data_IF_939986129072
#
_entry.id   IF_939986129072
#
_cell.length_a   1.000
_cell.length_b   1.000
_cell.length_c   1.000
_cell.angle_alpha   90.00
_cell.angle_beta   90.00
_cell.angle_gamma   90.00
#
_symmetry.space_group_name_H-M   'P 1'
#
loop_
_entity.id
_entity.type
_entity.pdbx_description
1 polymer ?
#
# COMPACT_ATOMS: atom_id res chain seq x y z
N UNK A 1 8.77 0.52 2.79
CA UNK A 1 8.24 0.04 2.24
C UNK A 1 6.59 -0.10 3.16
N UNK A 2 5.73 0.08 2.30
CA UNK A 2 4.39 0.38 3.12
C UNK A 2 3.40 -0.99 3.38
N UNK A 3 3.67 -2.45 3.49
CA UNK A 3 2.54 -3.14 3.46
C UNK A 3 1.71 -2.79 4.73
N UNK A 4 0.37 -3.52 5.31
CA UNK A 4 -0.85 -3.03 5.55
C UNK A 4 -0.36 -2.31 7.89
N UNK A 5 0.38 -3.19 8.14
CA UNK A 5 1.45 -2.71 8.89
C UNK A 5 2.08 -1.58 9.36
N UNK A 6 2.57 -1.47 8.23
CA UNK A 6 3.39 -0.38 8.15
C UNK A 6 2.71 0.82 7.63
N UNK A 7 2.22 1.03 6.81
CA UNK A 7 0.71 1.58 6.42
C UNK A 7 -0.12 2.40 7.44
N UNK A 8 -0.56 1.68 8.37
CA UNK A 8 -1.46 1.37 9.72
C UNK A 8 -0.22 2.32 10.50
N UNK A 9 0.52 2.09 10.80
CA UNK A 9 1.78 1.94 11.65
C UNK A 9 2.42 3.54 11.76
N UNK A 10 2.91 3.91 10.11
CA UNK A 10 2.87 5.71 10.06
C UNK A 10 4.24 5.91 9.23
N UNK A 11 4.95 4.28 8.72
CA UNK A 11 5.63 4.97 7.74
C UNK A 11 5.86 5.95 6.91
N UNK A 12 4.79 6.15 6.29
CA UNK A 12 4.04 7.09 5.17
C UNK A 12 4.70 8.44 5.93
N UNK A 13 4.22 8.72 6.97
CA UNK A 13 3.82 10.10 8.04
C UNK A 13 5.45 9.91 8.00
N UNK A 14 6.34 9.20 8.85
CA UNK A 14 7.52 9.12 9.40
C UNK A 14 8.76 9.92 7.69
N UNK A 15 8.24 9.03 6.48
CA UNK A 15 9.10 9.27 5.63
C UNK A 15 9.12 10.80 5.06
N UNK A 16 7.89 10.98 4.77
CA UNK A 16 7.62 12.43 4.84
C UNK A 16 8.26 13.51 5.54
N UNK A 17 8.05 13.44 7.03
CA UNK A 17 8.65 14.14 7.44
C UNK A 17 9.96 14.23 7.61
N UNK A 18 10.54 12.76 7.31
CA UNK A 18 12.43 12.75 7.01
C UNK A 18 12.55 13.54 5.97
N UNK A 19 11.96 13.46 4.46
CA UNK A 19 12.46 14.18 3.32
C UNK A 19 12.10 15.45 4.24
N UNK A 20 10.67 16.37 4.71
CA UNK A 20 11.16 17.65 5.10
C UNK A 20 12.24 18.09 6.31
N UNK A 21 12.22 17.32 7.07
CA UNK A 21 13.61 17.85 7.61
C UNK A 21 14.70 17.88 6.79
N UNK A 22 15.12 17.65 5.90
CA UNK A 22 16.22 17.51 4.55
C UNK A 22 16.24 18.46 3.75
N UNK A 23 14.98 19.45 3.97
CA UNK A 23 14.94 20.81 2.96
C UNK A 23 13.70 20.70 1.75
N UNK A 24 13.08 19.21 2.08
CA UNK A 24 12.15 19.50 0.72
C UNK A 24 11.28 19.68 1.28
N UNK A 25 10.87 20.75 -0.16
CA UNK A 25 9.45 21.16 -0.11
C UNK A 25 7.97 20.26 -0.87
N UNK A 26 7.42 19.93 -0.15
CA UNK A 26 6.30 19.04 -0.34
C UNK A 26 5.34 18.98 -1.51
N UNK A 27 5.35 20.48 -1.69
CA UNK A 27 4.45 20.69 -3.17
C UNK A 27 5.01 20.39 -4.05
N UNK A 28 6.85 19.69 -4.12
CA UNK A 28 7.10 19.06 -5.17
C UNK A 28 7.43 17.77 -5.26
N UNK A 29 7.02 17.22 -3.90
CA UNK A 29 6.79 16.16 -3.92
C UNK A 29 5.91 15.39 -5.06
N UNK A 30 6.96 14.09 -5.47
CA UNK A 30 5.88 12.97 -6.38
C UNK A 30 6.15 12.02 -5.82
N UNK A 31 4.95 11.56 -5.31
CA UNK A 31 4.90 9.71 -4.77
C UNK A 31 4.33 8.43 -5.74
N UNK A 32 5.32 7.82 -5.70
CA UNK A 32 4.60 6.61 -6.66
C UNK A 32 4.56 5.38 -6.36
N UNK A 33 3.29 4.99 -5.88
CA UNK A 33 2.83 3.46 -5.30
C UNK A 33 3.06 2.45 -6.74
N UNK A 34 4.42 1.50 -6.12
CA UNK A 34 4.62 0.82 -7.08
C UNK A 34 3.45 -0.40 -7.10
N UNK A 35 3.63 -1.71 -8.10
CA UNK A 35 2.75 -3.24 -7.41
C UNK A 35 2.80 -3.15 -6.49
N UNK A 36 1.31 -3.65 -6.13
CA UNK A 36 1.00 -4.63 -4.70
C UNK A 36 0.19 -5.04 -5.02
N UNK A 37 -0.36 -5.48 -4.22
CA UNK A 37 -1.54 -6.73 -4.11
C UNK A 37 -2.77 -5.28 -4.07
N UNK A 38 -3.77 -5.73 -5.14
CA UNK A 38 -4.96 -4.54 -5.27
C UNK A 38 -6.49 -4.99 -4.58
N UNK A 39 -7.10 -4.62 -4.51
CA UNK A 39 -8.56 -4.62 -3.48
C UNK A 39 -9.04 -5.56 -4.67
N UNK A 40 -9.23 -6.01 -5.68
CA UNK A 40 -9.71 -7.18 -6.30
C UNK A 40 -9.10 -8.28 -5.52
N UNK A 41 -8.00 -8.80 -5.01
CA UNK A 41 -6.80 -9.77 -4.42
C UNK A 41 -6.40 -9.40 -3.22
N UNK A 42 -7.20 -8.47 -2.54
CA UNK A 42 -6.73 -8.69 -0.92
C UNK A 42 -7.66 -8.87 -0.09
N UNK A 43 -8.68 -9.92 -0.11
CA UNK A 43 -9.42 -10.15 0.93
C UNK A 43 -8.49 -10.45 2.62
N UNK A 44 -9.30 -9.94 3.66
CA UNK A 44 -9.03 -9.95 4.77
C UNK A 44 -10.39 -10.19 5.47
N UNK A 45 -9.83 -10.22 6.78
CA UNK A 45 -11.13 -11.20 8.04
C UNK A 45 -11.72 -9.29 7.82
N UNK A 46 -13.20 -9.38 8.82
CA UNK A 46 -14.05 -8.10 8.84
C UNK A 46 -12.84 -7.32 10.00
N UNK A 47 -12.92 -8.20 11.11
CA UNK A 47 -12.02 -6.96 12.43
C UNK A 47 -10.80 -6.19 11.67
N UNK A 48 -10.06 -7.34 10.45
CA UNK A 48 -9.08 -6.34 10.09
C UNK A 48 -9.37 -4.85 10.01
N UNK A 49 -10.33 -4.27 9.49
CA UNK A 49 -10.90 -3.03 9.38
C UNK A 49 -10.66 -2.27 10.71
N UNK A 50 -11.30 -2.62 12.00
CA UNK A 50 -10.90 -2.05 12.87
C UNK A 50 -10.17 -0.87 13.05
N UNK A 51 -9.04 -1.54 13.08
CA UNK A 51 -7.89 -0.37 13.57
C UNK A 51 -7.58 0.69 12.86
N UNK A 52 -8.29 0.34 11.36
CA UNK A 52 -7.79 1.44 10.11
C UNK A 52 -9.10 2.41 10.18
N UNK A 53 -10.05 1.97 10.66
CA UNK A 53 -11.40 2.96 11.23
C UNK A 53 -11.04 3.96 12.72
N UNK A 54 -10.72 3.18 13.98
CA UNK A 54 -10.27 3.93 15.04
C UNK A 54 -9.00 5.03 14.90
N UNK A 55 -8.08 4.57 13.62
CA UNK A 55 -6.94 5.68 13.12
C UNK A 55 -7.93 6.86 12.35
N UNK A 56 -8.83 6.60 11.66
CA UNK A 56 -9.49 7.55 10.82
C UNK A 56 -10.68 7.17 10.16
N UNK A 57 -11.69 7.56 10.43
CA UNK A 57 -12.97 7.40 10.10
C UNK A 57 -12.77 6.75 8.65
N UNK A 58 -12.40 8.14 8.05
CA UNK A 58 -12.99 8.09 6.38
C UNK A 58 -11.99 6.60 5.86
N UNK A 59 -11.33 6.20 6.65
CA UNK A 59 -10.60 4.60 6.27
C UNK A 59 -11.40 3.72 5.38
N UNK A 60 -12.92 3.42 5.97
CA UNK A 60 -13.88 2.93 5.66
C UNK A 60 -14.19 2.58 4.44
N UNK A 61 -13.77 3.69 3.28
CA UNK A 61 -13.89 3.42 1.45
C UNK A 61 -12.51 2.48 1.30
N UNK A 62 -11.55 2.25 2.05
CA UNK A 62 -10.92 1.19 1.70
C UNK A 62 -11.15 0.03 1.95
N UNK A 63 -12.16 -0.11 2.00
CA UNK A 63 -13.16 -1.80 2.24
C UNK A 63 -14.03 -1.57 1.78
N UNK A 64 -14.54 -2.87 1.10
CA UNK A 64 -15.65 -3.47 -0.09
C UNK A 64 -16.22 -4.47 0.82
N UNK A 65 -17.42 -5.16 0.53
CA UNK A 65 -17.72 -6.39 1.19
C UNK A 65 -17.25 -7.68 -0.16
N UNK A 66 -16.54 -8.49 0.80
CA UNK A 66 -15.70 -10.02 -0.31
C UNK A 66 -17.23 -10.68 -0.74
N UNK A 67 -16.84 -11.91 -1.19
CA UNK A 67 -17.72 -12.99 -1.63
C UNK A 67 -17.72 -14.18 -0.39
N UNK A 68 -16.64 -13.65 0.55
CA UNK A 68 -17.05 -14.89 1.63
C UNK A 68 -17.79 -13.80 2.73
N UNK A 69 -18.54 -14.82 3.17
CA UNK A 69 -18.84 -14.06 4.28
C UNK A 69 -17.79 -13.83 5.65
N UNK A 70 -18.26 -12.79 6.64
CA UNK A 70 -17.30 -12.28 7.43
C UNK A 70 -15.61 -12.05 7.01
N UNK A 71 -15.22 -11.96 5.54
CA UNK A 71 -14.27 -11.28 4.64
C UNK A 71 -14.76 -9.56 4.07
N UNK A 72 -13.63 -8.71 3.89
CA UNK A 72 -13.98 -7.80 3.42
C UNK A 72 -12.31 -7.61 1.99
N UNK A 73 -12.65 -6.85 1.34
CA UNK A 73 -11.55 -6.66 0.17
C UNK A 73 -10.90 -5.40 0.86
N UNK A 74 -9.35 -5.25 0.85
CA UNK A 74 -8.78 -3.97 1.24
C UNK A 74 -8.44 -3.36 0.34
N UNK A 75 -8.37 -2.08 -0.22
CA UNK A 75 -7.44 -0.99 -0.82
C UNK A 75 -6.10 -0.70 -0.44
N UNK A 76 -5.14 -1.27 -0.24
CA UNK A 76 -3.93 -1.12 -0.09
C UNK A 76 -3.17 0.59 -0.86
N UNK A 77 -3.53 0.22 -1.44
CA UNK A 77 -2.86 1.25 -2.75
C UNK A 77 -3.94 2.46 -2.58
N UNK A 78 -5.04 2.85 -2.85
CA UNK A 78 -5.93 4.01 -2.24
C UNK A 78 -5.48 4.22 -0.65
N UNK A 79 -5.60 3.42 0.66
CA UNK A 79 -5.03 3.35 1.68
C UNK A 79 -3.74 4.14 1.85
N UNK A 80 -2.92 3.77 1.25
CA UNK A 80 -1.42 5.01 1.17
C UNK A 80 -1.38 5.63 0.69
N UNK A 81 -2.10 6.05 -0.68
CA UNK A 81 -2.38 7.60 -1.23
C UNK A 81 -2.94 8.54 -0.53
N UNK A 82 -4.15 7.68 0.64
CA UNK A 82 -4.72 8.48 1.14
C UNK A 82 -3.83 9.40 2.71
N UNK A 83 -3.38 8.02 3.41
CA UNK A 83 -2.44 8.56 4.07
C UNK A 83 -1.25 9.63 3.44
N UNK A 84 -1.06 9.50 2.38
CA UNK A 84 0.23 10.26 1.64
C UNK A 84 0.01 11.85 1.69
N UNK A 85 -1.74 11.79 0.76
CA UNK A 85 -2.44 13.30 0.68
C UNK A 85 -2.58 13.74 2.03
N UNK A 86 -2.80 12.90 3.10
CA UNK A 86 -2.99 13.78 4.51
C UNK A 86 -1.22 14.00 5.35
N UNK A 87 -0.55 13.84 4.48
CA UNK A 87 1.01 14.34 5.18
C UNK A 87 1.05 15.51 3.93
N UNK A 88 0.25 15.77 3.40
CA UNK A 88 0.32 17.03 2.28
C UNK A 88 1.05 16.78 1.03
N UNK A 89 1.37 15.20 0.27
CA UNK A 89 1.89 15.29 -0.62
C UNK A 89 0.57 15.28 -1.58
N UNK A 90 0.93 16.35 -2.82
CA UNK A 90 -0.30 16.72 -3.51
C UNK A 90 -0.14 15.58 -4.66
N UNK A 91 0.92 15.51 -5.06
CA UNK A 91 1.04 14.45 -6.54
C UNK A 91 1.04 12.87 -6.44
N UNK A 92 0.51 12.14 -6.37
CA UNK A 92 0.42 10.07 -5.74
C UNK A 92 0.00 9.87 -7.52
N UNK A 93 1.29 9.23 -7.53
CA UNK A 93 0.58 8.16 -8.66
C UNK A 93 0.09 6.50 -8.21
N UNK A 94 -0.55 6.16 -8.88
CA UNK A 94 -0.51 4.57 -8.28
C UNK A 94 0.07 3.76 -9.70
N UNK A 95 0.43 2.83 -9.52
CA UNK A 95 0.59 1.91 -10.89
C UNK A 95 -0.26 0.59 -11.44
N UNK A 96 -1.05 0.73 -9.89
CA UNK A 96 -3.04 -0.07 -10.76
C UNK A 96 -2.37 -1.68 -10.62
N UNK A 97 -0.72 -2.15 -10.89
CA UNK A 97 -0.26 -3.14 -11.60
C UNK A 97 -0.45 -4.41 -9.91
N UNK A 98 -1.59 -5.39 -9.60
CA UNK A 98 -1.87 -6.25 -9.07
C UNK A 98 -0.67 -7.61 -9.27
N UNK A 99 0.01 -7.32 -7.77
CA UNK A 99 0.73 -8.19 -7.67
C UNK A 99 0.93 -10.04 -7.66
N UNK A 100 -0.77 -9.98 -7.32
CA UNK A 100 -1.42 -11.45 -7.34
C UNK A 100 -1.92 -11.95 -8.67
N UNK A 101 -2.51 -10.92 -9.28
CA UNK A 101 -3.30 -11.49 -10.56
C UNK A 101 -2.10 -11.52 -11.51
N UNK A 102 -1.16 -10.30 -11.39
CA UNK A 102 -0.38 -10.53 -12.63
C UNK A 102 1.53 -11.41 -12.78
N UNK A 103 1.19 -12.70 -12.84
CA UNK A 103 2.07 -13.79 -12.54
C UNK A 103 3.16 -13.72 -13.27
N UNK A 104 2.76 -13.57 -14.54
CA UNK A 104 4.37 -12.96 -15.32
C UNK A 104 4.96 -12.40 -15.14
N UNK A 105 4.83 -11.49 -14.24
CA UNK A 105 5.37 -10.05 -14.04
C UNK A 105 5.81 -9.52 -12.64
N UNK A 106 4.84 -10.34 -11.88
CA UNK A 106 5.57 -10.45 -10.21
C UNK A 106 5.61 -10.95 -9.28
N UNK A 107 5.90 -11.30 -8.59
CA UNK A 107 5.65 -12.70 -7.24
C UNK A 107 4.96 -12.23 -6.64
N UNK A 108 3.99 -12.48 -5.62
CA UNK A 108 2.95 -12.29 -4.85
C UNK A 108 2.88 -13.17 -3.70
N UNK A 109 3.05 -12.94 -2.31
CA UNK A 109 2.82 -13.40 -1.12
C UNK A 109 1.85 -14.48 -1.00
N UNK A 110 0.17 -13.56 -1.40
CA UNK A 110 -0.73 -14.52 -1.19
C UNK A 110 -1.12 -15.26 -2.14
N UNK A 111 -1.03 -15.30 -3.41
CA UNK A 111 -0.34 -16.28 -4.76
C UNK A 111 0.19 -17.75 -4.13
N UNK A 112 1.33 -17.38 -3.32
CA UNK A 112 2.59 -18.42 -3.08
C UNK A 112 1.61 -19.36 -1.48
N UNK A 113 1.14 -18.74 -0.84
CA UNK A 113 0.15 -19.08 0.44
C UNK A 113 -1.01 -20.10 -0.22
N UNK A 114 -1.47 -19.31 -1.13
CA UNK A 114 -2.96 -19.67 -1.34
C UNK A 114 -2.86 -21.52 -2.97
N UNK A 115 -1.12 -21.69 -2.99
CA UNK A 115 -0.91 -22.56 -3.54
C UNK A 115 0.05 -23.37 -2.90
N UNK A 116 0.46 -23.02 -1.70
CA UNK A 116 0.80 -23.74 -0.87
C UNK A 116 2.73 -24.18 -0.94
N UNK A 117 2.94 -22.50 -2.21
CA UNK A 117 4.55 -22.99 -2.42
C UNK A 117 5.21 -22.52 -1.09
N UNK A 118 6.73 -23.49 -0.34
CA UNK A 118 7.42 -23.43 0.19
C UNK A 118 8.11 -22.04 0.44
N UNK A 119 8.16 -21.13 -0.51
CA UNK A 119 9.00 -19.74 -0.58
C UNK A 119 8.36 -18.85 -2.14
N UNK A 120 8.56 -17.97 -1.97
CA UNK A 120 8.20 -17.07 -2.61
C UNK A 120 9.42 -16.00 -3.53
N UNK A 121 9.47 -15.86 -4.47
CA UNK A 121 10.51 -14.40 -4.72
C UNK A 121 10.32 -12.79 -4.19
N UNK A 122 10.80 -12.08 -4.45
CA UNK A 122 11.05 -10.73 -3.95
C UNK A 122 11.08 -9.62 -5.20
N UNK A 123 10.34 -8.30 -4.82
CA UNK A 123 10.90 -7.70 -6.36
C UNK A 123 11.14 -6.15 -5.41
N UNK A 124 12.29 -5.93 -6.03
CA UNK A 124 12.86 -4.19 -5.66
C UNK A 124 12.36 -3.10 -6.27
N UNK A 125 11.99 -2.10 -5.54
CA UNK A 125 11.93 -0.69 -6.09
C UNK A 125 12.71 -0.07 -5.37
N UNK A 126 13.62 1.07 -6.21
CA UNK A 126 14.71 1.64 -5.64
C UNK A 126 14.88 2.73 -6.57
N UNK A 127 14.93 3.69 -6.17
CA UNK A 127 15.18 5.65 -6.37
C UNK A 127 16.61 5.68 -6.19
N UNK A 128 17.36 6.39 -6.38
CA UNK A 128 18.40 7.06 -6.59
C UNK A 128 18.55 8.59 -7.57
N UNK A 129 19.19 9.44 -6.28
CA UNK A 129 20.08 10.45 -7.58
C UNK A 129 21.15 9.98 -7.98
N UNK A 130 21.40 10.37 -9.40
CA UNK A 130 22.24 9.82 -10.35
C UNK A 130 23.74 11.05 -9.72
N UNK A 131 24.80 10.74 -9.45
CA UNK A 131 26.16 11.55 -9.67
C UNK A 131 25.94 11.80 -10.88
N UNK A 132 26.58 13.08 -11.54
CA UNK A 132 26.91 13.06 -12.79
C UNK A 132 28.15 12.87 -12.72
#
# INVERSE_FOLDING_TARGET
>A
HAGWGGALGGVLEDTVAKMSQVGTLLETVHACVGPCIQQASYEVSESFADPFLEKHPDSEKFFKSARRAGHLMFDLSGYVAFRLALCGVKNVSLMGADTYAEEARCFSYRRATHRKEPDYGRQISAIVIRKD
#
